data_IF_636141530713
#
_entry.id   IF_636141530713
#
_cell.length_a   1.000
_cell.length_b   1.000
_cell.length_c   1.000
_cell.angle_alpha   90.00
_cell.angle_beta   90.00
_cell.angle_gamma   90.00
#
_symmetry.space_group_name_H-M   'P 1'
#
loop_
_entity.id
_entity.type
_entity.pdbx_description
1 polymer ?
#
# COMPACT_ATOMS: atom_id res chain seq x y z
N UNK A 1 -36.10 30.58 18.91
CA UNK A 1 -35.48 29.54 19.89
C UNK A 1 -35.25 28.19 19.01
N UNK A 2 -34.10 28.24 19.22
CA UNK A 2 -33.22 26.71 18.25
C UNK A 2 -32.36 26.13 18.75
N UNK A 3 -32.29 25.01 19.54
CA UNK A 3 -31.32 23.92 20.11
C UNK A 3 -30.17 23.75 19.45
N UNK A 4 -28.63 24.52 20.57
CA UNK A 4 -27.79 23.49 20.00
C UNK A 4 -27.52 22.30 20.04
N UNK A 5 -26.90 21.49 19.25
CA UNK A 5 -26.40 20.03 19.81
C UNK A 5 -24.44 20.13 19.15
N UNK A 6 -24.13 19.76 20.07
CA UNK A 6 -22.37 18.81 19.74
C UNK A 6 -22.44 18.05 20.36
N UNK A 7 -21.97 16.79 19.86
CA UNK A 7 -21.30 15.61 19.96
C UNK A 7 -20.30 15.47 19.33
N UNK A 8 -19.12 15.23 19.86
CA UNK A 8 -19.04 14.31 20.87
C UNK A 8 -17.63 13.50 20.52
N UNK A 9 -16.74 13.29 20.12
CA UNK A 9 -15.74 12.33 19.69
C UNK A 9 -14.97 12.00 20.94
N UNK A 10 -15.44 10.34 20.82
CA UNK A 10 -14.84 9.60 21.96
C UNK A 10 -14.98 8.18 21.39
N UNK A 11 -13.88 7.61 20.99
CA UNK A 11 -13.63 5.78 21.08
C UNK A 11 -12.48 5.70 21.87
N UNK A 12 -13.00 5.10 22.48
CA UNK A 12 -11.63 4.46 23.60
C UNK A 12 -11.74 2.78 23.11
N UNK A 13 -10.83 2.49 22.81
CA UNK A 13 -10.72 0.86 22.30
C UNK A 13 -8.93 0.56 23.27
N UNK A 14 -9.25 -0.18 24.38
CA UNK A 14 -8.51 -1.08 25.22
C UNK A 14 -8.61 -2.94 24.74
N UNK A 15 -7.28 -2.92 24.67
CA UNK A 15 -7.85 -5.10 23.88
C UNK A 15 -6.35 -5.07 24.25
N UNK A 16 -5.86 -5.90 25.98
CA UNK A 16 -4.57 -6.67 25.85
C UNK A 16 -4.57 -8.33 25.27
N UNK A 17 -4.02 -8.79 25.06
CA UNK A 17 -3.67 -10.25 25.03
C UNK A 17 -2.56 -10.20 24.46
N UNK A 18 -1.20 -10.93 25.13
CA UNK A 18 -0.27 -11.61 24.39
C UNK A 18 -0.12 -12.82 24.58
N UNK A 19 0.95 -13.56 23.46
CA UNK A 19 1.15 -14.65 23.22
C UNK A 19 2.05 -15.06 22.56
N UNK A 20 3.13 -15.64 23.16
CA UNK A 20 4.65 -16.29 22.58
C UNK A 20 4.05 -17.65 21.48
N UNK A 21 5.21 -17.50 20.37
CA UNK A 21 4.97 -18.35 19.64
C UNK A 21 5.73 -18.83 19.06
N UNK A 22 6.25 -19.77 19.12
CA UNK A 22 7.09 -20.35 18.12
C UNK A 22 7.04 -21.28 16.76
N UNK A 23 7.92 -20.00 16.00
CA UNK A 23 7.70 -20.57 14.59
C UNK A 23 7.91 -21.75 13.50
N UNK A 24 6.70 -22.51 13.59
CA UNK A 24 7.10 -23.50 12.32
C UNK A 24 6.55 -23.31 11.10
N UNK A 25 7.33 -23.27 10.02
CA UNK A 25 6.91 -22.58 8.86
C UNK A 25 6.30 -23.43 7.79
N UNK A 26 5.03 -22.76 8.45
CA UNK A 26 3.79 -23.37 6.70
C UNK A 26 3.80 -22.70 5.64
N UNK A 27 3.61 -23.24 4.78
CA UNK A 27 3.55 -22.27 3.46
C UNK A 27 1.95 -21.84 3.28
N UNK A 28 2.11 -20.33 3.58
CA UNK A 28 0.90 -19.42 3.59
C UNK A 28 0.64 -19.09 2.79
N UNK A 29 -1.12 -19.38 2.57
CA UNK A 29 -1.85 -19.16 1.59
C UNK A 29 -2.18 -18.08 1.95
N UNK A 30 -2.06 -16.45 1.50
CA UNK A 30 -2.17 -15.11 2.17
C UNK A 30 -3.76 -15.13 2.44
N UNK A 31 -4.21 -14.76 3.70
CA UNK A 31 -5.19 -14.25 4.43
C UNK A 31 -5.33 -12.73 3.66
N UNK A 32 -5.96 -12.47 3.27
CA UNK A 32 -6.16 -11.32 2.80
C UNK A 32 -6.55 -10.08 3.84
N UNK A 33 -6.88 -10.78 4.85
CA UNK A 33 -6.92 -9.77 6.30
C UNK A 33 -5.77 -9.52 6.88
N UNK A 34 -4.81 -10.55 6.68
CA UNK A 34 -3.49 -10.38 7.28
C UNK A 34 -2.90 -8.86 6.41
N UNK A 35 -2.54 -8.13 7.10
CA UNK A 35 -1.43 -6.70 6.69
C UNK A 35 -0.17 -6.80 6.65
N UNK A 36 0.57 -6.74 5.95
CA UNK A 36 2.06 -6.74 5.68
C UNK A 36 2.73 -5.99 6.94
N UNK A 37 3.87 -6.74 7.14
CA UNK A 37 4.71 -6.07 8.41
C UNK A 37 4.98 -4.35 8.16
N UNK A 38 4.96 -3.90 7.34
CA UNK A 38 4.85 -2.36 7.54
C UNK A 38 3.55 -1.75 7.13
N UNK A 39 2.73 -2.14 7.84
CA UNK A 39 1.21 -1.79 7.61
C UNK A 39 1.16 -1.27 8.51
N UNK A 40 0.40 0.29 8.86
CA UNK A 40 -0.33 0.63 9.66
C UNK A 40 -1.42 1.79 9.09
N UNK A 41 -2.29 1.75 9.55
CA UNK A 41 -3.36 2.74 9.12
C UNK A 41 -3.35 4.23 9.17
N UNK A 42 -2.45 4.45 9.60
CA UNK A 42 -1.74 5.90 9.77
C UNK A 42 -0.72 6.18 8.77
N UNK A 43 -0.20 5.18 8.28
CA UNK A 43 0.66 5.02 7.03
C UNK A 43 -0.13 4.99 5.51
N UNK A 44 -1.11 4.30 5.85
CA UNK A 44 -1.99 3.85 4.82
C UNK A 44 -2.92 5.45 4.55
N UNK A 45 -3.64 5.79 5.48
CA UNK A 45 -3.79 7.14 5.50
C UNK A 45 -2.97 8.08 4.82
N UNK A 46 -1.74 8.24 5.45
CA UNK A 46 -1.25 9.27 4.75
C UNK A 46 -0.26 9.38 3.58
N UNK A 47 -0.40 8.15 2.96
CA UNK A 47 -0.33 7.55 1.42
C UNK A 47 -1.50 7.65 0.83
N UNK A 48 -2.28 7.43 0.74
CA UNK A 48 -3.55 8.17 0.20
C UNK A 48 -3.81 9.35 0.44
N UNK A 49 -3.79 10.16 1.32
CA UNK A 49 -3.94 11.07 0.86
C UNK A 49 -2.30 12.38 0.31
N UNK A 50 -1.33 11.91 0.18
CA UNK A 50 -0.60 11.90 -0.79
C UNK A 50 -1.00 11.82 -2.33
N UNK A 51 -1.55 10.50 -2.56
CA UNK A 51 -2.23 9.88 -4.12
C UNK A 51 -3.19 11.17 -4.19
N UNK A 52 -4.45 11.08 -3.44
CA UNK A 52 -5.37 12.25 -3.78
C UNK A 52 -5.00 13.74 -3.75
N UNK A 53 -3.88 14.10 -3.01
CA UNK A 53 -3.26 15.65 -3.67
C UNK A 53 -2.40 15.76 -4.10
N UNK A 54 -2.05 14.87 -4.98
CA UNK A 54 -0.87 14.76 -5.72
C UNK A 54 0.95 15.33 -5.36
N UNK A 55 0.69 14.79 -4.09
CA UNK A 55 2.15 15.69 -3.31
C UNK A 55 3.23 13.76 -3.01
N UNK A 56 3.86 14.32 -4.36
CA UNK A 56 4.95 13.47 -4.27
C UNK A 56 6.08 13.85 -3.15
N UNK A 57 6.38 14.75 -1.86
CA UNK A 57 7.18 14.76 -1.06
C UNK A 57 6.57 13.93 0.08
N UNK A 58 5.57 14.07 0.12
CA UNK A 58 4.68 13.18 1.29
C UNK A 58 4.89 12.16 1.13
N UNK A 59 4.29 11.31 -0.33
CA UNK A 59 4.94 9.99 -0.57
C UNK A 59 6.09 9.83 -0.62
N UNK A 60 6.79 10.34 -1.00
CA UNK A 60 8.62 9.90 -1.20
C UNK A 60 9.10 9.36 0.67
N UNK A 61 8.50 10.86 1.31
CA UNK A 61 8.79 10.25 2.85
C UNK A 61 8.42 8.75 3.47
N UNK A 62 6.90 8.61 3.16
CA UNK A 62 6.53 7.24 3.30
C UNK A 62 6.80 6.11 2.74
N UNK A 63 7.44 6.07 1.31
CA UNK A 63 7.82 5.34 1.10
C UNK A 63 9.69 4.89 1.56
N UNK A 64 10.22 5.96 1.99
CA UNK A 64 11.74 5.43 2.80
C UNK A 64 12.91 5.43 1.63
N UNK A 65 12.63 5.96 0.55
CA UNK A 65 13.29 5.44 -0.31
C UNK A 65 13.71 3.86 -0.95
N UNK A 66 12.49 3.05 -0.33
CA UNK A 66 12.46 1.56 -0.62
C UNK A 66 11.52 1.17 -1.95
N UNK A 67 12.50 0.17 -2.70
CA UNK A 67 12.15 -0.30 -3.59
C UNK A 67 12.18 0.32 -5.15
N UNK A 68 11.82 -0.01 -6.22
CA UNK A 68 12.05 0.32 -7.44
C UNK A 68 11.07 1.60 -8.02
N UNK A 69 10.09 1.41 -6.98
CA UNK A 69 8.94 2.90 -7.06
C UNK A 69 9.64 3.61 -6.76
N UNK A 70 10.80 3.76 -5.97
CA UNK A 70 11.41 4.90 -5.61
C UNK A 70 12.49 5.60 -6.41
N UNK A 71 12.65 4.74 -7.20
CA UNK A 71 14.41 5.24 -8.31
C UNK A 71 13.23 5.32 -9.81
N UNK A 72 12.03 5.14 -10.45
CA UNK A 72 11.51 5.53 -10.66
C UNK A 72 10.28 6.36 -10.81
N UNK A 73 9.57 6.64 -9.86
CA UNK A 73 8.84 7.42 -9.43
C UNK A 73 9.19 8.91 -8.97
N UNK A 74 9.31 9.97 -9.79
CA UNK A 74 9.73 11.29 -9.47
C UNK A 74 8.32 12.49 -9.38
N UNK A 75 9.27 13.62 -8.92
CA UNK A 75 8.09 14.93 -9.11
C UNK A 75 8.01 15.12 -10.17
N UNK A 76 7.95 14.39 -11.76
CA UNK A 76 7.48 15.01 -12.99
C UNK A 76 6.87 14.23 -13.16
N UNK A 77 6.67 12.99 -12.78
CA UNK A 77 5.76 11.67 -13.03
C UNK A 77 4.76 11.40 -12.04
N UNK A 78 4.92 11.62 -11.02
CA UNK A 78 4.00 11.30 -10.02
C UNK A 78 2.62 11.41 -10.14
N UNK A 79 2.17 12.20 -10.57
CA UNK A 79 0.74 12.45 -11.14
C UNK A 79 0.28 11.24 -12.16
N UNK A 80 0.74 11.01 -12.85
CA UNK A 80 0.65 9.62 -13.89
C UNK A 80 0.92 8.30 -12.80
N UNK A 81 1.75 7.97 -11.90
CA UNK A 81 1.42 7.40 -10.62
C UNK A 81 0.69 7.23 -9.89
N UNK A 82 -0.08 8.38 -9.12
CA UNK A 82 -1.43 8.94 -8.38
C UNK A 82 -2.64 8.04 -9.44
N UNK A 83 -2.45 8.51 -10.83
CA UNK A 83 -3.78 8.46 -11.81
C UNK A 83 -3.61 7.17 -11.67
N UNK A 84 -2.73 6.24 -11.73
CA UNK A 84 -2.44 4.74 -11.75
C UNK A 84 -2.40 4.13 -10.70
N UNK A 85 -2.93 4.61 -9.13
CA UNK A 85 -3.12 4.06 -8.41
C UNK A 85 -4.94 4.01 -7.90
N UNK A 86 -5.75 5.36 -8.36
CA UNK A 86 -7.01 6.17 -8.17
C UNK A 86 -7.62 4.80 -9.52
N UNK A 87 -6.80 4.39 -10.31
CA UNK A 87 -7.56 3.62 -11.46
C UNK A 87 -7.70 1.96 -10.93
N UNK A 88 -6.57 1.47 -10.47
CA UNK A 88 -6.49 0.66 -9.34
C UNK A 88 -7.69 0.58 -8.36
N UNK A 89 -7.52 1.27 -7.24
CA UNK A 89 -8.69 1.44 -6.15
C UNK A 89 -10.22 1.45 -7.16
N UNK A 90 -10.48 2.07 -8.18
CA UNK A 90 -11.79 1.63 -9.04
C UNK A 90 -12.00 0.65 -9.84
N UNK A 91 -10.97 -0.31 -9.26
CA UNK A 91 -11.24 -1.60 -10.15
C UNK A 91 -10.46 -1.77 -11.66
N UNK A 92 -10.30 -0.47 -12.02
CA UNK A 92 -9.68 -0.63 -13.63
C UNK A 92 -7.84 -1.02 -13.72
N UNK A 93 -7.83 -2.27 -13.44
CA UNK A 93 -6.47 -2.67 -13.35
C UNK A 93 -5.66 -2.53 -14.43
N UNK A 94 -6.54 -2.84 -15.67
CA UNK A 94 -5.79 -3.23 -17.11
C UNK A 94 -5.35 -0.97 -17.55
N UNK A 95 -6.01 -0.67 -16.84
CA UNK A 95 -5.83 0.96 -17.47
C UNK A 95 -4.34 1.15 -16.31
N UNK A 96 -4.95 1.02 -14.87
CA UNK A 96 -3.72 1.23 -14.08
C UNK A 96 -2.30 0.36 -14.25
N UNK A 97 -2.36 -0.80 -14.94
CA UNK A 97 -1.50 -1.50 -15.19
C UNK A 97 -0.70 -0.84 -16.40
N UNK A 98 -1.24 -0.19 -17.55
CA UNK A 98 -1.13 0.27 -19.32
C UNK A 98 -0.07 1.86 -18.37
N UNK A 99 -0.31 2.40 -17.48
CA UNK A 99 0.68 3.79 -17.07
C UNK A 99 1.26 3.18 -16.50
N UNK A 100 1.27 1.96 -15.25
CA UNK A 100 2.74 1.52 -14.69
C UNK A 100 3.55 0.70 -15.46
N UNK A 101 3.37 0.35 -16.74
CA UNK A 101 3.56 0.01 -17.44
C UNK A 101 4.70 1.21 -18.46
N UNK A 102 4.37 1.87 -18.65
CA UNK A 102 4.50 3.19 -19.35
C UNK A 102 5.66 3.92 -18.44
N UNK A 103 5.39 4.10 -17.77
CA UNK A 103 6.55 4.36 -15.67
C UNK A 103 7.52 3.30 -15.57
N UNK A 104 7.63 2.13 -16.32
CA UNK A 104 8.76 1.11 -16.59
C UNK A 104 8.43 0.31 -15.18
N UNK A 105 7.53 0.55 -14.32
CA UNK A 105 6.95 -0.12 -13.11
C UNK A 105 6.51 -1.39 -13.17
N UNK A 106 6.74 -1.90 -14.59
CA UNK A 106 5.78 -3.06 -14.12
C UNK A 106 6.91 -4.48 -14.44
N UNK A 107 6.12 -5.34 -13.57
CA UNK A 107 7.60 -6.54 -13.06
C UNK A 107 7.87 -6.77 -14.30
N UNK A 108 8.59 -7.12 -15.45
CA UNK A 108 9.09 -8.04 -16.42
C UNK A 108 8.36 -9.21 -16.32
N UNK A 109 7.02 -9.19 -17.07
CA UNK A 109 6.57 -10.74 -17.12
C UNK A 109 7.76 -11.83 -16.53
N UNK A 110 7.68 -12.47 -15.19
CA UNK A 110 8.89 -13.02 -15.20
C UNK A 110 9.67 -12.64 -13.84
N UNK A 111 9.54 -11.56 -13.52
CA UNK A 111 10.76 -11.14 -12.17
C UNK A 111 9.34 -11.12 -10.79
N UNK A 112 8.17 -11.20 -10.94
CA UNK A 112 7.50 -11.50 -9.72
C UNK A 112 6.86 -12.63 -9.62
N UNK A 113 7.94 -13.76 -10.68
CA UNK A 113 7.69 -15.31 -10.19
C UNK A 113 8.30 -15.80 -8.94
N UNK A 114 7.63 -15.65 -7.62
CA UNK A 114 8.06 -15.98 -6.51
C UNK A 114 9.46 -16.60 -6.71
N UNK A 115 10.17 -16.40 -5.88
CA UNK A 115 11.55 -16.75 -5.68
C UNK A 115 11.15 -18.01 -4.55
N UNK A 116 10.67 -19.32 -4.78
CA UNK A 116 9.90 -20.30 -4.23
C UNK A 116 9.17 -21.29 -4.56
N UNK A 117 9.81 -21.49 -6.22
CA UNK A 117 9.32 -22.53 -7.01
C UNK A 117 10.98 -23.38 -7.62
N UNK A 118 10.81 -24.40 -6.88
CA UNK A 118 11.59 -25.81 -7.48
C UNK A 118 13.10 -25.73 -7.98
N UNK A 119 14.11 -26.05 -7.46
CA UNK A 119 15.08 -26.69 -8.05
C UNK A 119 15.14 -27.74 -6.99
N UNK A 120 14.76 -29.20 -7.60
CA UNK A 120 14.76 -30.49 -6.93
C UNK A 120 16.25 -30.55 -7.48
N UNK A 121 17.49 -31.02 -6.84
CA UNK A 121 18.32 -32.07 -6.81
C UNK A 121 18.76 -32.80 -5.91
#
# INVERSE_FOLDING_TARGET
MNKNIIIGSSLVLTLLAGGVYASRALAYRGNPAIQGPNYSAERHEAMEKAFETNNYEAWKTQIGGRGRVSEIVNKDNFAEFAKAHQLAEAGRLDESNAIRTNLGLNLQRGSGQGRGMGRNR
#
